data_IF_609887923107
#
_entry.id   IF_609887923107
#
_cell.length_a   1.000
_cell.length_b   1.000
_cell.length_c   1.000
_cell.angle_alpha   90.00
_cell.angle_beta   90.00
_cell.angle_gamma   90.00
#
_symmetry.space_group_name_H-M   'P 1'
#
loop_
_entity.id
_entity.type
_entity.pdbx_description
1 polymer ?
#
# COMPACT_ATOMS: atom_id res chain seq x y z
N UNK A 1 22.08 -65.39 -7.62
CA UNK A 1 21.78 -63.55 -6.28
C UNK A 1 22.78 -62.87 -6.71
N UNK A 2 22.38 -61.85 -7.49
CA UNK A 2 22.67 -60.73 -8.23
C UNK A 2 21.93 -59.70 -9.05
N UNK A 3 21.05 -59.04 -8.19
CA UNK A 3 20.50 -57.99 -9.04
C UNK A 3 18.87 -56.68 -8.55
N UNK A 4 19.52 -56.02 -7.45
CA UNK A 4 18.82 -55.02 -7.43
C UNK A 4 19.80 -54.05 -6.96
N UNK A 5 20.18 -53.32 -7.09
CA UNK A 5 20.52 -51.84 -6.97
C UNK A 5 20.81 -51.12 -8.53
N UNK A 6 19.86 -50.49 -9.11
CA UNK A 6 20.02 -48.89 -9.47
C UNK A 6 18.42 -48.50 -9.50
N UNK A 7 18.01 -47.58 -8.83
CA UNK A 7 16.73 -47.27 -8.65
C UNK A 7 16.66 -45.92 -7.41
N UNK A 8 17.20 -45.84 -7.19
CA UNK A 8 17.35 -44.40 -6.27
C UNK A 8 18.31 -42.83 -6.78
N UNK A 9 18.00 -42.40 -7.98
CA UNK A 9 18.90 -41.43 -7.73
C UNK A 9 18.60 -40.18 -8.73
N UNK A 10 17.55 -40.30 -9.25
CA UNK A 10 16.58 -39.35 -9.77
C UNK A 10 15.42 -38.28 -9.45
N UNK A 11 15.16 -38.40 -8.53
CA UNK A 11 14.29 -37.09 -7.83
C UNK A 11 14.51 -36.06 -6.79
N UNK A 12 15.53 -35.91 -7.37
CA UNK A 12 16.00 -34.38 -6.29
C UNK A 12 16.22 -33.45 -7.09
N UNK A 13 16.12 -33.56 -8.56
CA UNK A 13 16.63 -32.05 -9.37
C UNK A 13 15.21 -31.86 -9.77
N UNK A 14 14.29 -32.03 -9.92
CA UNK A 14 12.86 -31.71 -9.98
C UNK A 14 12.09 -30.66 -9.01
N UNK A 15 12.71 -30.85 -7.84
CA UNK A 15 11.82 -29.31 -6.07
C UNK A 15 12.90 -28.29 -6.67
N UNK A 16 13.75 -28.50 -6.77
CA UNK A 16 14.97 -26.98 -6.78
C UNK A 16 14.55 -25.66 -8.11
N UNK A 17 13.83 -26.82 -9.61
CA UNK A 17 13.31 -25.76 -10.75
C UNK A 17 11.35 -25.07 -10.27
N UNK A 18 11.11 -25.63 -9.05
CA UNK A 18 9.59 -25.39 -8.83
C UNK A 18 9.84 -24.07 -7.86
N UNK A 19 10.84 -23.80 -7.23
CA UNK A 19 10.72 -22.76 -6.20
C UNK A 19 11.56 -21.76 -6.93
N UNK A 20 12.60 -21.61 -7.98
CA UNK A 20 13.29 -20.34 -8.63
C UNK A 20 12.03 -20.02 -9.66
N UNK A 21 10.92 -20.43 -9.74
CA UNK A 21 10.26 -20.21 -10.99
C UNK A 21 8.76 -19.65 -10.11
N UNK A 22 8.47 -20.05 -9.09
CA UNK A 22 7.81 -19.45 -7.92
C UNK A 22 8.19 -17.81 -7.72
N UNK A 23 9.42 -17.21 -7.93
CA UNK A 23 9.79 -16.30 -8.00
C UNK A 23 10.02 -14.81 -9.39
N UNK A 24 9.52 -15.55 -10.36
CA UNK A 24 9.86 -14.90 -11.57
C UNK A 24 8.54 -14.68 -11.69
N UNK A 25 7.99 -13.33 -11.21
CA UNK A 25 7.24 -12.45 -12.02
C UNK A 25 6.79 -12.08 -13.64
N UNK A 26 8.38 -12.03 -14.08
CA UNK A 26 8.01 -11.54 -15.21
C UNK A 26 8.31 -12.96 -16.59
N UNK A 27 8.50 -14.04 -15.69
CA UNK A 27 8.48 -15.54 -16.43
C UNK A 27 6.94 -16.00 -16.49
N UNK A 28 6.19 -15.42 -15.06
CA UNK A 28 4.84 -15.89 -14.77
C UNK A 28 3.57 -14.99 -15.73
N UNK A 29 3.96 -13.23 -15.89
CA UNK A 29 3.58 -12.50 -16.55
C UNK A 29 3.76 -13.05 -18.29
N UNK A 30 4.84 -13.34 -19.05
CA UNK A 30 5.17 -14.10 -19.96
C UNK A 30 4.55 -15.00 -20.49
N UNK A 31 4.43 -16.10 -19.52
CA UNK A 31 3.79 -17.13 -20.31
C UNK A 31 2.07 -17.19 -19.58
N UNK A 32 1.39 -16.57 -18.81
CA UNK A 32 0.18 -16.24 -18.53
C UNK A 32 -0.82 -15.21 -19.84
N UNK A 33 0.16 -14.30 -19.99
CA UNK A 33 -0.30 -12.90 -20.59
C UNK A 33 -1.02 -12.12 -19.75
N UNK A 34 -0.85 -12.28 -18.58
CA UNK A 34 -1.68 -11.70 -17.22
C UNK A 34 -0.88 -10.99 -16.03
N UNK A 35 -1.53 -10.31 -15.11
CA UNK A 35 -0.67 -9.71 -14.02
C UNK A 35 -1.43 -9.43 -13.13
N UNK A 36 -1.35 -9.55 -11.92
CA UNK A 36 -2.64 -8.46 -11.08
C UNK A 36 -1.83 -7.33 -10.66
N UNK A 37 -2.54 -6.32 -10.71
CA UNK A 37 -2.01 -4.93 -10.26
C UNK A 37 -3.04 -4.64 -8.80
N UNK A 38 -2.35 -4.18 -7.79
CA UNK A 38 -3.46 -3.89 -6.10
C UNK A 38 -3.27 -2.80 -5.86
N UNK A 39 -4.44 -2.34 -5.90
CA UNK A 39 -4.99 -0.92 -5.93
C UNK A 39 -5.79 -0.48 -4.72
N UNK A 40 -5.88 0.57 -4.71
CA UNK A 40 -6.54 1.42 -3.18
C UNK A 40 -7.62 1.66 -3.94
N UNK A 41 -8.81 1.86 -2.50
CA UNK A 41 -9.84 2.47 -3.07
C UNK A 41 -10.30 3.57 -2.29
N UNK A 42 -9.88 3.72 -1.90
CA UNK A 42 -10.22 5.43 -1.14
C UNK A 42 -8.62 6.04 -0.34
N UNK A 43 -7.27 5.93 -1.11
CA UNK A 43 -6.47 7.00 -1.23
C UNK A 43 -5.98 7.62 -2.03
N UNK A 44 -5.41 8.63 -1.56
CA UNK A 44 -5.24 10.14 -2.32
C UNK A 44 -4.38 9.57 -3.58
N UNK A 45 -3.51 8.79 -3.93
CA UNK A 45 -3.01 8.16 -4.50
C UNK A 45 -3.44 7.53 -5.85
N UNK A 46 -4.72 6.88 -5.46
CA UNK A 46 -5.59 5.79 -5.68
C UNK A 46 -6.83 5.39 -5.08
N UNK A 47 -7.90 5.01 -6.06
CA UNK A 47 -9.17 5.41 -5.34
C UNK A 47 -10.14 4.60 -6.51
N UNK A 48 -11.23 4.44 -6.15
CA UNK A 48 -12.42 3.78 -6.94
C UNK A 48 -13.20 4.79 -7.44
N UNK A 49 -14.16 4.64 -9.04
CA UNK A 49 -14.92 5.57 -9.12
C UNK A 49 -16.02 4.69 -9.18
N UNK A 50 -16.04 3.40 -8.08
CA UNK A 50 -16.90 2.13 -8.48
C UNK A 50 -16.96 1.39 -9.58
N UNK A 51 -17.95 0.31 -10.07
CA UNK A 51 -17.68 -0.48 -11.08
C UNK A 51 -16.56 -0.87 -11.17
N UNK A 52 -15.61 -1.57 -10.42
CA UNK A 52 -14.09 -2.19 -10.71
C UNK A 52 -13.44 -0.70 -11.69
N UNK A 53 -13.57 0.05 -11.85
CA UNK A 53 -12.42 1.13 -12.54
C UNK A 53 -12.12 2.01 -11.20
N UNK A 54 -10.55 1.83 -11.38
CA UNK A 54 -10.00 2.19 -10.47
C UNK A 54 -8.90 2.86 -11.15
N UNK A 55 -8.66 4.36 -10.77
CA UNK A 55 -7.97 5.92 -11.15
C UNK A 55 -7.15 6.62 -9.78
N UNK A 56 -6.68 7.30 -10.47
CA UNK A 56 -5.41 7.99 -9.17
C UNK A 56 -3.63 8.09 -9.58
N UNK A 57 -3.00 9.35 -9.54
CA UNK A 57 -1.75 9.12 -9.49
C UNK A 57 -1.02 7.41 -9.62
N UNK A 58 -0.88 7.13 -8.93
CA UNK A 58 -0.38 5.44 -8.56
C UNK A 58 -1.27 4.32 -9.37
N UNK A 59 -2.19 4.12 -9.30
CA UNK A 59 -2.93 3.48 -10.55
C UNK A 59 -2.46 3.53 -11.44
N UNK A 60 -2.56 4.56 -12.19
CA UNK A 60 -2.11 5.24 -13.79
C UNK A 60 -0.83 4.64 -13.77
N UNK A 61 0.22 5.22 -12.63
CA UNK A 61 1.77 5.05 -12.84
C UNK A 61 1.70 3.59 -12.57
N UNK A 62 1.14 2.55 -12.51
CA UNK A 62 0.89 1.03 -12.45
C UNK A 62 0.65 0.30 -13.42
N UNK A 63 -0.19 1.12 -14.20
CA UNK A 63 -0.58 0.64 -15.39
C UNK A 63 0.41 1.15 -16.18
N UNK A 64 1.14 2.15 -16.74
CA UNK A 64 2.37 2.48 -17.18
C UNK A 64 3.20 1.83 -17.26
N UNK A 65 3.89 1.45 -15.81
CA UNK A 65 5.05 0.61 -15.97
C UNK A 65 4.66 -1.11 -16.49
N UNK A 66 3.55 -1.75 -16.23
CA UNK A 66 2.88 -2.73 -16.90
C UNK A 66 2.52 -2.55 -18.41
N UNK A 67 2.46 -1.40 -19.14
CA UNK A 67 2.48 -1.23 -20.26
C UNK A 67 4.32 -1.24 -20.75
N UNK A 68 4.84 -0.84 -20.18
CA UNK A 68 6.21 -0.87 -20.25
C UNK A 68 7.02 -2.39 -20.42
N UNK A 69 6.41 -2.84 -19.30
CA UNK A 69 6.55 -4.30 -19.50
C UNK A 69 6.26 -5.53 -20.18
N UNK A 70 4.66 -4.75 -20.65
CA UNK A 70 4.42 -5.81 -21.70
C UNK A 70 5.21 -5.69 -23.23
N UNK A 71 5.64 -4.71 -23.39
CA UNK A 71 6.67 -4.26 -24.58
C UNK A 71 8.17 -4.87 -24.62
N UNK A 72 8.40 -4.77 -23.68
CA UNK A 72 9.64 -5.49 -22.67
C UNK A 72 9.76 -7.11 -23.28
N UNK A 73 8.50 -7.77 -22.65
CA UNK A 73 8.37 -9.35 -23.10
C UNK A 73 7.87 -9.21 -23.88
N UNK A 74 7.17 -8.67 -25.18
CA UNK A 74 7.18 -8.64 -26.53
C UNK A 74 5.73 -9.24 -26.64
N UNK A 75 5.03 -8.92 -25.51
CA UNK A 75 3.13 -9.25 -25.66
C UNK A 75 2.35 -8.38 -26.29
N UNK A 76 1.63 -9.54 -27.32
CA UNK A 76 1.04 -8.41 -27.68
C UNK A 76 -0.24 -8.44 -26.93
N UNK A 77 -0.98 -8.39 -26.11
CA UNK A 77 -1.74 -7.86 -25.51
C UNK A 77 -1.12 -8.47 -23.72
N UNK A 78 -1.69 -7.68 -22.49
CA UNK A 78 -1.30 -8.00 -20.95
C UNK A 78 -3.16 -7.66 -20.36
N UNK A 79 -3.17 -8.36 -20.04
CA UNK A 79 -4.12 -8.62 -18.90
C UNK A 79 -3.60 -7.82 -17.83
N UNK A 80 -4.70 -6.66 -16.97
CA UNK A 80 -4.55 -6.35 -15.84
C UNK A 80 -5.48 -6.23 -14.99
N UNK A 81 -5.21 -7.32 -14.13
CA UNK A 81 -6.43 -7.50 -13.30
C UNK A 81 -6.24 -7.01 -11.79
N UNK A 82 -7.13 -6.05 -11.40
CA UNK A 82 -6.82 -5.29 -10.66
C UNK A 82 -7.48 -6.12 -9.10
N UNK A 83 -6.49 -6.28 -8.19
CA UNK A 83 -6.78 -6.47 -7.06
C UNK A 83 -7.30 -5.06 -5.96
N UNK A 84 -8.25 -4.64 -5.06
CA UNK A 84 -8.35 -3.88 -4.10
C UNK A 84 -8.11 -4.54 -3.02
N UNK A 85 -6.91 -3.21 -2.12
CA UNK A 85 -6.02 -3.80 -1.17
C UNK A 85 -6.44 -2.43 0.07
N UNK A 86 -6.72 -3.05 1.35
CA UNK A 86 -6.41 -2.55 2.78
C UNK A 86 -4.99 -2.11 2.89
N UNK A 87 -4.37 -1.37 3.27
CA UNK A 87 -3.45 -1.23 4.52
C UNK A 87 -3.07 -2.33 5.37
N UNK A 88 -3.81 -3.11 5.88
CA UNK A 88 -3.76 -3.98 6.77
C UNK A 88 -3.32 -5.55 5.66
N UNK A 89 -4.49 -5.08 4.76
CA UNK A 89 -3.85 -7.14 3.50
C UNK A 89 -2.83 -6.46 2.70
N UNK A 90 -2.43 -5.82 2.25
CA UNK A 90 -1.21 -5.53 1.21
C UNK A 90 -0.08 -6.15 0.89
N UNK A 91 0.22 -6.11 2.34
CA UNK A 91 1.68 -7.04 2.32
C UNK A 91 1.39 -8.23 2.27
N UNK A 92 0.82 -9.23 3.36
CA UNK A 92 0.35 -10.84 2.70
C UNK A 92 -0.32 -10.93 1.30
N UNK A 93 -0.56 -10.26 0.81
CA UNK A 93 -1.09 -10.41 -0.57
C UNK A 93 -0.03 -10.46 -1.60
N UNK A 94 0.82 -9.51 -1.88
CA UNK A 94 1.97 -9.42 -2.33
C UNK A 94 3.20 -10.99 -2.22
N UNK A 95 3.06 -10.91 -0.43
CA UNK A 95 4.17 -12.01 -0.06
C UNK A 95 3.65 -13.36 -0.83
N UNK A 96 2.21 -13.88 -0.73
CA UNK A 96 1.65 -14.87 -1.23
C UNK A 96 1.48 -15.02 -2.96
N UNK A 97 2.17 -14.17 -3.35
CA UNK A 97 1.30 -13.94 -4.76
C UNK A 97 0.33 -13.29 -6.05
N UNK A 98 -0.78 -13.19 -4.40
CA UNK A 98 -2.34 -12.70 -4.68
C UNK A 98 -1.72 -11.75 -5.84
N UNK A 99 -1.00 -10.66 -5.64
CA UNK A 99 -1.14 -9.20 -5.84
C UNK A 99 0.39 -9.51 -6.61
N UNK A 100 0.94 -9.35 -7.84
CA UNK A 100 2.39 -9.05 -8.35
C UNK A 100 2.70 -7.64 -7.99
N UNK A 101 1.80 -6.62 -7.78
CA UNK A 101 2.91 -5.19 -7.92
C UNK A 101 1.42 -4.03 -6.97
N UNK A 102 1.82 -3.81 -5.84
CA UNK A 102 1.05 -2.91 -5.15
C UNK A 102 1.62 -1.19 -5.46
N UNK A 103 0.79 -0.26 -6.04
CA UNK A 103 0.89 0.96 -6.51
C UNK A 103 -0.47 1.77 -5.72
N UNK A 104 0.03 1.70 -4.37
CA UNK A 104 -0.92 2.36 -3.70
C UNK A 104 0.01 3.54 -3.12
N UNK A 105 -0.22 3.43 -1.69
CA UNK A 105 -0.03 4.60 -0.34
C UNK A 105 0.65 3.81 0.02
N UNK A 106 1.64 3.30 0.18
CA UNK A 106 2.57 1.81 0.77
C UNK A 106 3.80 2.93 0.96
N UNK A 107 4.28 3.14 2.16
CA UNK A 107 5.40 3.33 2.76
C UNK A 107 6.57 2.71 2.63
N UNK A 108 7.60 3.15 2.26
CA UNK A 108 8.80 2.29 1.81
C UNK A 108 9.72 2.65 3.39
N UNK A 109 9.36 1.82 4.31
CA UNK A 109 10.30 1.54 5.38
C UNK A 109 11.00 -0.38 5.73
N UNK A 110 12.29 0.16 6.81
CA UNK A 110 12.94 -0.98 6.85
C UNK A 110 12.41 -2.24 7.58
N UNK A 111 11.30 -2.03 8.07
CA UNK A 111 10.41 -3.14 8.94
C UNK A 111 9.84 -3.95 7.79
N UNK A 112 9.25 -3.03 6.56
CA UNK A 112 8.50 -3.40 5.80
C UNK A 112 9.35 -4.35 4.79
N UNK A 113 10.68 -3.84 4.29
CA UNK A 113 12.04 -4.33 3.36
C UNK A 113 12.27 -5.84 4.24
N UNK A 114 11.94 -6.51 4.89
CA UNK A 114 11.92 -7.67 5.71
C UNK A 114 11.16 -8.72 4.82
N UNK A 115 9.98 -8.18 4.50
CA UNK A 115 9.12 -9.20 3.76
C UNK A 115 8.58 -8.65 2.68
N UNK A 116 9.00 -7.34 1.78
CA UNK A 116 8.79 -7.27 0.54
C UNK A 116 9.82 -6.30 0.16
N UNK A 117 10.42 -6.63 -1.29
CA UNK A 117 10.90 -5.28 -1.52
C UNK A 117 9.88 -4.66 -2.30
N UNK A 118 10.72 -3.21 -2.52
CA UNK A 118 10.22 -1.81 -3.07
C UNK A 118 10.56 -1.18 -4.05
N UNK A 119 10.10 -0.64 -5.54
CA UNK A 119 10.48 0.39 -6.46
C UNK A 119 11.07 1.65 -5.94
N UNK A 120 11.71 2.08 -6.68
CA UNK A 120 12.40 3.78 -6.51
C UNK A 120 11.07 4.33 -6.02
N UNK A 121 11.08 5.34 -4.57
CA UNK A 121 10.09 6.25 -4.39
C UNK A 121 9.67 7.07 -5.31
N UNK A 122 8.54 7.16 -5.54
CA UNK A 122 7.75 7.68 -6.43
C UNK A 122 6.88 9.08 -5.85
N UNK A 123 6.47 9.14 -4.75
CA UNK A 123 6.16 10.33 -3.96
C UNK A 123 6.44 10.30 -2.30
N UNK A 124 6.43 11.41 -1.86
CA UNK A 124 6.87 11.77 -0.53
C UNK A 124 5.31 12.31 0.30
N UNK A 125 5.00 11.72 1.20
CA UNK A 125 3.57 12.19 1.98
C UNK A 125 4.53 12.56 3.42
N UNK A 126 3.49 13.29 3.91
CA UNK A 126 3.45 14.00 4.90
C UNK A 126 2.29 13.36 6.02
N UNK A 127 2.32 12.83 7.13
CA UNK A 127 1.70 12.32 7.99
C UNK A 127 0.99 13.69 8.50
N UNK A 128 -0.19 13.98 8.56
CA UNK A 128 -1.10 15.32 9.22
C UNK A 128 -1.97 14.91 10.27
N UNK A 129 -2.59 15.97 10.51
CA UNK A 129 -4.50 15.55 11.33
C UNK A 129 -5.26 16.82 10.90
N UNK A 130 -6.63 15.51 10.75
CA UNK A 130 -7.70 16.12 9.73
C UNK A 130 -8.72 16.44 11.25
N UNK A 131 -9.55 17.26 11.66
CA UNK A 131 -10.83 17.69 12.56
C UNK A 131 -11.46 18.45 11.84
N UNK A 132 -12.90 18.14 12.34
CA UNK A 132 -13.84 19.29 12.46
C UNK A 132 -13.42 20.67 12.54
N UNK A 133 -13.83 21.79 11.42
CA UNK A 133 -12.87 22.90 11.55
C UNK A 133 -13.63 23.70 12.57
N UNK A 134 -14.34 23.58 13.11
CA UNK A 134 -15.50 23.72 14.39
C UNK A 134 -14.62 23.36 15.83
N UNK A 135 -13.91 22.49 15.83
CA UNK A 135 -13.11 21.60 16.54
C UNK A 135 -12.55 22.16 17.74
N UNK A 136 -11.81 23.48 17.61
CA UNK A 136 -10.51 24.27 18.57
C UNK A 136 -9.61 23.79 18.36
N UNK A 137 -9.00 22.28 17.77
CA UNK A 137 -7.86 21.46 17.67
C UNK A 137 -7.05 21.86 16.44
N UNK A 138 -5.60 22.46 16.73
CA UNK A 138 -5.06 23.09 15.92
C UNK A 138 -3.46 22.50 15.87
N UNK A 139 -3.19 21.73 16.83
CA UNK A 139 -1.94 20.29 16.54
C UNK A 139 -2.41 19.36 17.64
N UNK A 140 -1.07 18.65 17.23
CA UNK A 140 -1.02 17.26 18.12
C UNK A 140 -1.73 17.57 19.93
N UNK A 141 -0.83 18.67 20.37
CA UNK A 141 -1.25 18.52 22.01
C UNK A 141 -2.58 19.06 22.25
N UNK A 142 -3.45 19.55 21.34
CA UNK A 142 -4.88 19.58 21.56
C UNK A 142 -5.71 18.30 21.35
N UNK A 143 -4.58 17.10 21.25
CA UNK A 143 -5.53 15.83 21.41
C UNK A 143 -6.12 14.91 22.57
N UNK A 144 -4.89 15.44 23.68
CA UNK A 144 -5.29 15.12 25.05
C UNK A 144 -6.36 14.97 25.28
N UNK A 145 -6.73 13.64 25.89
CA UNK A 145 -8.37 13.72 26.13
C UNK A 145 -9.54 13.24 25.12
N UNK A 146 -8.72 13.69 23.78
CA UNK A 146 -9.49 13.07 22.46
C UNK A 146 -9.44 11.76 22.53
N UNK A 147 -11.06 11.27 21.36
CA UNK A 147 -10.88 10.43 20.70
C UNK A 147 -9.79 10.26 19.34
N UNK A 148 -8.97 9.40 19.09
CA UNK A 148 -8.37 9.88 17.24
C UNK A 148 -8.20 8.09 17.12
N UNK A 149 -8.43 8.53 15.35
CA UNK A 149 -8.82 7.24 14.38
C UNK A 149 -7.41 7.79 13.66
N UNK A 150 -7.00 5.90 13.04
CA UNK A 150 -6.07 6.08 12.05
C UNK A 150 -6.61 4.60 11.61
N UNK A 151 -6.14 4.71 10.42
CA UNK A 151 -6.36 2.94 9.81
C UNK A 151 -5.86 1.98 9.98
N UNK A 152 -6.23 1.02 9.93
CA UNK A 152 -5.20 -0.34 10.47
C UNK A 152 -4.30 -0.45 9.73
N UNK A 153 -2.97 -1.20 10.13
CA UNK A 153 -1.98 -1.48 9.07
C UNK A 153 -1.00 -0.47 8.35
N UNK A 154 -1.07 0.84 8.76
CA UNK A 154 -0.29 2.05 8.45
C UNK A 154 0.56 2.56 9.16
N UNK A 155 1.32 3.50 8.87
CA UNK A 155 2.42 3.47 10.27
C UNK A 155 1.86 5.21 10.50
N UNK A 156 0.90 5.53 9.92
CA UNK A 156 0.50 6.41 10.92
C UNK A 156 -0.15 5.86 12.67
N UNK A 157 -0.31 4.58 12.48
CA UNK A 157 -0.50 4.41 13.99
C UNK A 157 0.80 4.43 14.97
N UNK A 158 1.88 4.37 14.64
CA UNK A 158 2.82 4.43 14.96
C UNK A 158 3.46 5.45 15.41
N UNK A 159 3.31 6.79 14.42
CA UNK A 159 3.26 7.63 14.41
C UNK A 159 3.04 8.77 15.36
N UNK A 160 1.39 8.29 15.08
CA UNK A 160 0.43 8.55 16.63
C UNK A 160 1.13 8.54 17.85
N UNK A 161 1.37 6.80 18.45
CA UNK A 161 1.91 5.96 19.37
C UNK A 161 3.20 7.31 19.82
N UNK A 162 3.97 7.59 18.91
CA UNK A 162 5.59 8.03 18.93
C UNK A 162 5.28 9.35 19.74
N UNK A 163 4.29 10.28 18.91
CA UNK A 163 4.19 11.34 19.23
C UNK A 163 3.62 11.26 20.90
N UNK A 164 2.24 10.65 21.03
CA UNK A 164 1.83 10.33 22.57
C UNK A 164 3.17 10.28 23.77
N UNK A 165 3.91 9.22 23.06
CA UNK A 165 4.93 9.22 24.54
C UNK A 165 6.07 10.32 24.22
N UNK A 166 6.14 10.68 23.30
CA UNK A 166 6.72 11.77 23.48
C UNK A 166 6.22 13.18 24.17
N UNK A 167 5.11 13.52 24.30
CA UNK A 167 4.06 14.57 24.27
C UNK A 167 3.46 14.63 26.16
N UNK A 168 3.76 13.05 26.44
CA UNK A 168 2.82 12.71 27.41
C UNK A 168 1.17 12.63 27.52
N UNK A 169 1.04 12.87 26.14
CA UNK A 169 -0.50 12.69 26.14
C UNK A 169 -1.27 11.28 26.06
N UNK A 170 -2.21 11.75 26.49
CA UNK A 170 -3.85 10.70 27.07
C UNK A 170 -4.80 10.81 26.13
N UNK A 171 -4.72 10.00 24.91
CA UNK A 171 -6.04 9.79 24.23
C UNK A 171 -6.56 8.66 23.78
N UNK A 172 -7.96 8.06 23.66
CA UNK A 172 -8.46 7.10 22.93
C UNK A 172 -8.05 6.79 21.17
N UNK A 173 -7.94 5.73 21.35
CA UNK A 173 -7.21 5.32 19.83
C UNK A 173 -8.53 4.32 19.57
N UNK A 174 -9.16 4.79 18.08
CA UNK A 174 -9.80 3.69 17.32
C UNK A 174 -9.27 3.38 16.23
N UNK A 175 -9.59 2.45 15.29
CA UNK A 175 -9.21 2.04 14.42
C UNK A 175 -10.08 1.72 13.18
N UNK A 176 -9.83 2.32 11.66
CA UNK A 176 -10.85 2.02 10.80
C UNK A 176 -10.14 0.91 9.94
N UNK A 177 -11.13 0.32 9.42
CA UNK A 177 -10.63 -1.00 7.98
C UNK A 177 -9.90 -0.19 6.80
N UNK A 178 -10.86 0.91 6.75
CA UNK A 178 -9.88 1.65 5.65
C UNK A 178 -9.85 3.34 6.07
N UNK A 179 -9.57 4.04 4.37
CA UNK A 179 -9.37 5.03 4.98
C UNK A 179 -10.63 5.84 4.94
N UNK A 180 -11.87 5.40 4.19
CA UNK A 180 -13.12 5.96 4.11
C UNK A 180 -14.21 5.36 5.33
N UNK A 181 -13.69 4.22 5.93
CA UNK A 181 -14.42 3.80 7.18
C UNK A 181 -13.44 5.17 8.50
N UNK A 182 -12.28 5.18 8.22
CA UNK A 182 -11.72 6.36 8.95
C UNK A 182 -12.19 7.39 9.03
N UNK A 183 -12.30 7.78 7.94
CA UNK A 183 -12.56 9.67 7.51
C UNK A 183 -14.26 9.53 8.10
N UNK A 184 -14.94 8.18 7.84
CA UNK A 184 -16.50 8.24 8.10
C UNK A 184 -16.65 8.20 10.03
N UNK A 185 -15.96 7.84 10.35
CA UNK A 185 -15.71 8.02 12.40
C UNK A 185 -15.72 9.75 12.29
N UNK A 186 -14.55 10.22 11.66
CA UNK A 186 -14.47 12.04 12.11
C UNK A 186 -16.22 12.51 11.35
N UNK A 187 -16.23 12.22 10.41
CA UNK A 187 -17.58 13.03 9.98
C UNK A 187 -18.63 12.43 11.04
N UNK A 188 -18.92 11.41 12.02
CA UNK A 188 -19.70 11.11 12.32
C UNK A 188 -19.55 11.51 14.13
N UNK A 189 -18.50 12.28 14.25
CA UNK A 189 -17.89 12.48 15.71
C UNK A 189 -17.66 11.35 16.49
N UNK A 190 -17.73 10.45 15.85
CA UNK A 190 -17.11 9.10 16.83
C UNK A 190 -15.43 9.15 16.88
N UNK A 191 -14.87 10.30 16.06
CA UNK A 191 -13.73 10.42 16.48
C UNK A 191 -13.20 11.98 16.79
N UNK A 192 -12.53 12.52 16.86
CA UNK A 192 -12.16 13.87 17.21
C UNK A 192 -11.33 14.45 16.14
N UNK A 193 -10.03 13.69 15.61
CA UNK A 193 -9.31 13.70 15.09
C UNK A 193 -8.87 12.46 14.06
N UNK A 194 -8.65 12.50 12.60
CA UNK A 194 -8.33 11.72 12.31
C UNK A 194 -6.87 11.96 11.91
N UNK A 195 -5.79 10.92 11.85
CA UNK A 195 -4.33 10.87 11.95
C UNK A 195 -3.40 10.16 10.41
N UNK A 196 -3.34 11.04 9.26
CA UNK A 196 -2.96 9.52 8.20
C UNK A 196 -2.33 10.55 7.38
N UNK A 197 -2.00 10.39 5.91
CA UNK A 197 -0.96 10.64 4.86
C UNK A 197 -2.12 11.86 4.67
N UNK A 198 -1.30 12.98 4.07
CA UNK A 198 -2.20 14.67 4.13
C UNK A 198 -2.98 14.27 2.72
N UNK A 199 -2.01 13.61 1.59
CA UNK A 199 -3.14 13.40 0.46
C UNK A 199 -4.26 12.73 0.65
N UNK A 200 -4.12 11.31 0.96
CA UNK A 200 -5.26 10.92 2.18
C UNK A 200 -6.32 11.56 2.62
N UNK A 201 -6.15 12.12 3.63
CA UNK A 201 -6.71 13.31 4.38
C UNK A 201 -7.42 14.65 3.19
N UNK A 202 -6.59 14.86 2.37
CA UNK A 202 -7.34 15.54 1.44
C UNK A 202 -8.35 15.03 0.53
N UNK A 203 -8.04 13.97 0.29
CA UNK A 203 -8.97 13.32 -1.18
C UNK A 203 -10.55 12.59 -0.07
N UNK A 204 -9.97 12.26 1.21
CA UNK A 204 -11.52 12.00 1.71
C UNK A 204 -12.40 13.18 2.15
N UNK A 205 -11.94 14.67 2.86
CA UNK A 205 -12.47 15.47 2.72
C UNK A 205 -13.16 15.93 1.68
N UNK A 206 -12.27 16.17 0.57
CA UNK A 206 -13.26 16.40 -1.09
C UNK A 206 -14.40 15.77 -1.13
N UNK A 207 -14.40 14.46 -0.55
CA UNK A 207 -15.25 13.81 -0.93
C UNK A 207 -16.49 13.67 0.20
N UNK A 208 -16.24 14.57 1.13
CA UNK A 208 -17.34 14.49 1.98
C UNK A 208 -18.55 15.40 1.74
N UNK A 209 -19.59 14.91 2.85
CA UNK A 209 -21.21 15.74 2.02
C UNK A 209 -21.01 17.48 2.17
N UNK A 210 -19.56 17.91 3.08
CA UNK A 210 -19.49 19.08 3.06
C UNK A 210 -17.86 19.37 3.83
N UNK A 211 -17.38 19.37 2.53
CA UNK A 211 -15.75 19.78 2.70
C UNK A 211 -14.85 21.29 3.65
N UNK A 212 -15.53 21.98 3.74
CA UNK A 212 -15.79 22.74 4.35
C UNK A 212 -15.52 22.94 6.35
N UNK A 213 -16.34 21.76 6.48
CA UNK A 213 -16.40 21.03 7.87
C UNK A 213 -15.32 20.93 8.55
N UNK A 214 -14.29 20.36 7.57
CA UNK A 214 -13.09 20.14 7.87
C UNK A 214 -11.89 20.97 7.43
N UNK A 215 -10.60 20.52 8.45
CA UNK A 215 -9.27 21.07 7.95
C UNK A 215 -8.12 19.89 8.24
N UNK A 216 -6.77 20.18 7.65
CA UNK A 216 -5.78 19.95 8.14
C UNK A 216 -5.29 20.90 8.75
N UNK A 217 -4.74 20.33 10.30
CA UNK A 217 -3.95 21.17 11.24
C UNK A 217 -2.71 20.72 11.96
N UNK A 218 -1.68 21.43 12.05
CA UNK A 218 -0.73 21.12 12.90
C UNK A 218 0.75 21.20 11.90
N UNK A 219 1.57 21.01 12.67
CA UNK A 219 2.74 20.38 11.85
C UNK A 219 2.76 19.00 11.39
N UNK A 220 3.66 19.24 10.78
CA UNK A 220 4.19 17.29 10.00
C UNK A 220 4.44 16.47 10.49
N UNK A 221 3.87 15.35 11.16
CA UNK A 221 4.41 14.40 12.15
C UNK A 221 5.37 13.17 11.56
N UNK A 222 5.20 12.85 10.59
CA UNK A 222 6.10 12.41 9.71
C UNK A 222 5.96 12.34 8.44
N UNK A 223 7.41 11.97 7.58
CA UNK A 223 7.67 12.24 6.08
C UNK A 223 7.93 10.93 5.66
N UNK A 224 7.15 10.54 5.02
CA UNK A 224 7.25 8.81 4.13
C UNK A 224 6.82 8.31 2.84
N UNK A 225 8.33 7.83 2.41
CA UNK A 225 8.71 7.77 1.30
C UNK A 225 7.72 7.05 0.37
N UNK A 226 6.76 6.98 -0.28
CA UNK A 226 6.02 6.22 -0.76
C UNK A 226 6.15 5.39 -2.36
N UNK A 227 6.39 4.52 -2.24
CA UNK A 227 6.80 3.50 -3.52
C UNK A 227 6.03 2.18 -3.63
N UNK A 228 5.90 1.76 -5.15
CA UNK A 228 5.43 0.53 -5.67
C UNK A 228 6.02 -0.81 -4.82
N UNK A 229 5.31 -1.40 -4.49
CA UNK A 229 5.56 -2.97 -3.86
C UNK A 229 5.62 -4.02 -4.25
N UNK A 230 6.61 -4.92 -4.31
CA UNK A 230 6.61 -6.21 -5.17
C UNK A 230 7.27 -7.41 -3.93
N UNK A 231 7.35 -8.80 -4.48
CA UNK A 231 7.43 -9.83 -4.19
C UNK A 231 9.00 -9.34 -3.99
N UNK A 232 9.26 -9.76 -2.41
CA UNK A 232 10.85 -9.58 -2.20
C UNK A 232 11.43 -11.00 -3.23
N UNK A 233 12.84 -11.07 -3.09
CA UNK A 233 13.72 -11.91 -4.23
C UNK A 233 13.48 -11.90 -5.36
N UNK A 234 12.69 -11.22 -6.04
CA UNK A 234 12.51 -11.23 -7.51
C UNK A 234 13.34 -9.65 -8.21
N UNK A 235 14.19 -10.08 -8.23
CA UNK A 235 15.43 -8.52 -8.59
C UNK A 235 15.24 -8.39 -10.24
N UNK A 236 14.79 -9.42 -10.62
CA UNK A 236 14.42 -9.21 -12.19
C UNK A 236 13.23 -8.19 -12.53
N UNK A 237 12.04 -8.19 -11.85
CA UNK A 237 11.03 -7.72 -12.07
C UNK A 237 10.87 -6.31 -11.61
N UNK A 238 11.92 -6.16 -10.26
CA UNK A 238 12.11 -4.93 -9.66
C UNK A 238 12.89 -4.09 -10.53
N UNK A 239 13.91 -4.66 -11.10
CA UNK A 239 14.48 -3.95 -12.04
C UNK A 239 14.05 -3.50 -13.44
N UNK A 240 12.96 -4.33 -13.80
CA UNK A 240 12.03 -3.89 -14.82
C UNK A 240 10.88 -2.84 -14.49
N UNK A 241 10.60 -2.76 -13.24
CA UNK A 241 9.66 -1.85 -12.77
C UNK A 241 10.46 -0.49 -12.85
N UNK A 242 11.98 -0.78 -11.85
CA UNK A 242 12.54 0.09 -11.39
C UNK A 242 13.21 1.34 -12.96
N UNK A 243 13.06 0.55 -13.98
CA UNK A 243 13.28 1.15 -15.38
C UNK A 243 12.40 1.91 -15.77
N UNK A 244 11.50 1.71 -15.71
CA UNK A 244 10.01 2.23 -16.59
C UNK A 244 9.97 3.30 -15.11
N UNK A 245 10.43 3.26 -14.13
CA UNK A 245 9.95 4.65 -13.53
C UNK A 245 10.89 5.90 -13.70
N UNK A 246 12.17 5.88 -14.03
CA UNK A 246 13.28 6.62 -14.98
C UNK A 246 12.56 7.27 -15.57
#
# INVERSE_FOLDING_TARGET
MKKHLLAAAITVLAAGSALAQANDTLAKIKSSGAVTLGVRESSGLGYTLGSGKYVGFHTEMGERILADIQKQLGLAKLEIKYQPVTSQNRIPLVVNGTVDIECGSTTNNMARQKDVAFAYTTYVEEVRIAVNAKSGITGIKDLNGKTIVTTTGTTSVQTLRKNKRADGLTFKEVMGKDHADSFLMLETGRADAFIMDGSILAANISKSKNPADYKVVGEVLSVEPIACMLRKDDPAFKKAVDDSIK
#
